data_IF_358875382648
#
_entry.id   IF_358875382648
#
_cell.length_a   1.000
_cell.length_b   1.000
_cell.length_c   1.000
_cell.angle_alpha   90.00
_cell.angle_beta   90.00
_cell.angle_gamma   90.00
#
_symmetry.space_group_name_H-M   'P 1'
#
loop_
_entity.id
_entity.type
_entity.pdbx_description
1 polymer ?
#
# COMPACT_ATOMS: atom_id res chain seq x y z
N UNK A 1 9.25 -32.80 -26.12
CA UNK A 1 8.33 -31.59 -24.95
C UNK A 1 9.87 -30.75 -24.30
N UNK A 2 10.72 -30.50 -25.46
CA UNK A 2 11.94 -29.38 -25.01
C UNK A 2 11.76 -27.88 -25.36
N UNK A 3 10.17 -27.40 -26.08
CA UNK A 3 10.71 -26.40 -27.20
C UNK A 3 9.41 -25.79 -26.35
N UNK A 4 8.36 -25.80 -25.77
CA UNK A 4 7.46 -25.43 -25.28
C UNK A 4 7.80 -24.61 -24.18
N UNK A 5 8.70 -24.90 -23.45
CA UNK A 5 9.14 -24.22 -22.13
C UNK A 5 10.04 -22.91 -22.50
N UNK A 6 10.84 -23.14 -23.55
CA UNK A 6 11.65 -21.50 -24.01
C UNK A 6 10.55 -20.18 -24.17
N UNK A 7 9.58 -20.79 -24.58
CA UNK A 7 8.46 -19.68 -25.64
C UNK A 7 8.29 -19.18 -24.31
N UNK A 8 7.62 -19.59 -23.19
CA UNK A 8 6.99 -19.20 -22.08
C UNK A 8 8.19 -18.17 -21.20
N UNK A 9 9.20 -18.83 -21.60
CA UNK A 9 10.50 -17.90 -20.95
C UNK A 9 11.10 -16.54 -21.25
N UNK A 10 10.83 -16.36 -22.54
CA UNK A 10 10.86 -15.29 -23.52
C UNK A 10 10.18 -14.56 -23.02
N UNK A 11 8.52 -15.08 -23.43
CA UNK A 11 7.62 -13.84 -23.07
C UNK A 11 7.32 -12.92 -21.54
N UNK A 12 8.04 -13.78 -20.44
CA UNK A 12 8.13 -13.60 -19.21
C UNK A 12 9.31 -12.08 -19.12
N UNK A 13 10.10 -12.69 -19.91
CA UNK A 13 11.48 -11.69 -20.19
C UNK A 13 10.80 -10.76 -21.03
N UNK A 14 10.34 -10.61 -21.59
CA UNK A 14 9.82 -9.54 -22.43
C UNK A 14 8.54 -8.61 -21.67
N UNK A 15 7.89 -8.60 -21.02
CA UNK A 15 6.70 -7.85 -20.07
C UNK A 15 8.03 -7.11 -18.94
N UNK A 16 8.98 -8.05 -18.52
CA UNK A 16 9.80 -7.34 -17.46
C UNK A 16 10.93 -5.68 -18.40
N UNK A 17 10.81 -6.05 -19.77
CA UNK A 17 11.52 -5.20 -20.35
C UNK A 17 10.94 -3.79 -20.55
N UNK A 18 9.60 -4.16 -20.71
CA UNK A 18 9.00 -2.73 -20.84
C UNK A 18 8.19 -1.84 -19.84
N UNK A 19 8.49 -2.34 -18.57
CA UNK A 19 8.73 -1.13 -17.54
C UNK A 19 10.30 -1.18 -16.78
N UNK A 20 10.82 -1.73 -17.31
CA UNK A 20 12.02 -1.42 -17.06
C UNK A 20 13.13 -0.13 -17.52
N UNK A 21 12.44 0.54 -18.58
CA UNK A 21 13.13 1.44 -18.96
C UNK A 21 12.57 2.82 -18.13
N UNK A 22 12.57 2.55 -16.82
CA UNK A 22 11.55 4.04 -15.75
C UNK A 22 13.29 3.82 -14.95
N UNK A 23 13.91 3.18 -14.99
CA UNK A 23 15.22 3.03 -14.31
C UNK A 23 16.37 3.80 -15.64
N UNK A 24 16.32 4.76 -15.64
CA UNK A 24 16.99 5.28 -16.30
C UNK A 24 18.28 5.69 -15.58
N UNK A 25 19.21 5.67 -15.70
CA UNK A 25 20.48 5.66 -14.61
C UNK A 25 21.37 7.24 -15.43
N UNK A 26 20.62 8.17 -14.46
CA UNK A 26 21.52 9.43 -14.49
C UNK A 26 22.54 9.31 -15.44
N UNK A 27 23.12 9.88 -16.15
CA UNK A 27 24.70 9.52 -16.64
C UNK A 27 25.66 10.35 -15.95
N UNK A 28 25.15 11.54 -14.74
CA UNK A 28 25.61 11.54 -13.76
C UNK A 28 26.41 11.14 -12.28
N UNK A 29 25.81 9.75 -12.20
CA UNK A 29 26.43 9.30 -11.15
C UNK A 29 25.43 9.68 -9.35
N UNK A 30 24.67 10.29 -9.89
CA UNK A 30 23.17 10.20 -8.87
C UNK A 30 22.51 9.12 -8.65
N UNK A 31 22.58 8.35 -7.85
CA UNK A 31 21.78 7.14 -7.32
C UNK A 31 20.08 7.98 -7.98
N UNK A 32 19.42 7.28 -8.41
CA UNK A 32 18.20 7.74 -9.32
C UNK A 32 16.93 7.40 -7.83
N UNK A 33 16.60 8.49 -7.24
CA UNK A 33 15.75 8.26 -6.46
C UNK A 33 14.62 7.83 -6.48
N UNK A 34 13.85 7.05 -6.26
CA UNK A 34 12.51 6.26 -6.51
C UNK A 34 11.51 7.39 -6.32
N UNK A 35 10.59 6.73 -7.23
CA UNK A 35 9.23 7.61 -7.26
C UNK A 35 8.12 6.61 -6.79
N UNK A 36 6.94 7.53 -6.15
CA UNK A 36 5.65 7.06 -5.76
C UNK A 36 5.15 6.58 -6.94
N UNK A 37 4.71 5.82 -7.50
CA UNK A 37 3.80 5.54 -8.44
C UNK A 37 2.80 5.02 -8.83
N UNK A 38 1.61 5.59 -9.43
CA UNK A 38 0.44 5.43 -9.35
C UNK A 38 0.47 3.99 -10.68
N UNK A 39 -0.32 3.05 -9.99
CA UNK A 39 -0.45 1.97 -11.20
C UNK A 39 -2.37 1.48 -11.37
N UNK A 40 -2.65 0.82 -12.17
CA UNK A 40 -4.00 0.33 -12.81
C UNK A 40 -3.83 -1.26 -11.78
N UNK A 41 -4.85 -1.47 -11.25
CA UNK A 41 -5.09 -2.89 -10.91
C UNK A 41 -5.69 -3.76 -11.89
N UNK A 42 -5.40 -4.71 -12.48
CA UNK A 42 -5.78 -5.53 -13.21
C UNK A 42 -6.66 -6.98 -13.09
N UNK A 43 -6.41 -7.44 -11.87
CA UNK A 43 -6.99 -8.44 -11.35
C UNK A 43 -8.80 -8.30 -10.92
N UNK A 44 -9.44 -8.47 -11.18
CA UNK A 44 -11.11 -8.16 -11.37
C UNK A 44 -11.31 -8.93 -10.26
N UNK A 45 -10.72 -10.18 -9.52
CA UNK A 45 -11.43 -10.37 -8.74
C UNK A 45 -10.65 -10.01 -7.62
N UNK A 46 -9.42 -9.76 -7.40
CA UNK A 46 -8.47 -8.48 -6.61
C UNK A 46 -9.40 -7.25 -6.13
N UNK A 47 -10.12 -6.75 -7.17
CA UNK A 47 -10.67 -5.86 -7.47
C UNK A 47 -12.01 -5.80 -6.90
N UNK A 48 -13.25 -6.84 -7.50
CA UNK A 48 -14.07 -7.18 -6.51
C UNK A 48 -13.92 -7.10 -5.42
N UNK A 49 -12.85 -7.88 -4.37
CA UNK A 49 -13.08 -8.10 -3.23
C UNK A 49 -12.26 -6.95 -2.57
N UNK A 50 -11.59 -6.37 -2.79
CA UNK A 50 -11.41 -4.78 -2.52
C UNK A 50 -12.69 -3.85 -2.31
N UNK A 51 -13.39 -4.12 -3.10
CA UNK A 51 -14.82 -3.10 -3.19
C UNK A 51 -15.71 -3.63 -2.12
N UNK A 52 -15.40 -5.13 -2.18
CA UNK A 52 -16.32 -5.98 -0.53
C UNK A 52 -16.32 -5.58 0.29
N UNK A 53 -14.88 -5.33 0.89
CA UNK A 53 -14.08 -5.11 1.65
C UNK A 53 -14.64 -3.53 2.42
N UNK A 54 -14.38 -2.51 1.76
CA UNK A 54 -14.53 -1.01 1.72
C UNK A 54 -16.33 -0.78 2.02
N UNK A 55 -16.81 -1.19 1.41
CA UNK A 55 -18.52 -1.47 1.91
C UNK A 55 -19.04 -2.29 3.02
N UNK A 56 -18.53 -3.10 3.34
CA UNK A 56 -18.18 -3.84 4.57
C UNK A 56 -18.10 -3.03 5.66
N UNK A 57 -16.76 -2.04 5.61
CA UNK A 57 -15.96 -1.28 6.54
C UNK A 57 -16.58 -0.42 6.39
N UNK A 58 -17.34 0.63 5.44
CA UNK A 58 -18.45 1.63 5.87
C UNK A 58 -19.08 1.19 6.10
N UNK A 59 -19.78 0.23 6.24
CA UNK A 59 -21.43 -0.17 7.55
C UNK A 59 -20.67 -0.34 8.86
N UNK A 60 -19.68 -0.75 9.22
CA UNK A 60 -18.95 -0.68 10.58
C UNK A 60 -18.66 0.49 11.03
N UNK A 61 -17.89 1.49 9.96
CA UNK A 61 -17.47 2.66 10.25
C UNK A 61 -17.85 3.68 9.33
N UNK A 62 -18.94 4.18 9.70
CA UNK A 62 -19.36 5.13 8.60
C UNK A 62 -18.27 6.25 8.53
N UNK A 63 -16.99 6.82 9.14
CA UNK A 63 -16.03 7.82 9.11
C UNK A 63 -15.15 7.31 8.01
N UNK A 64 -14.84 5.74 7.96
CA UNK A 64 -14.23 5.37 7.55
C UNK A 64 -14.81 5.76 5.55
N UNK A 65 -15.97 5.71 5.26
CA UNK A 65 -16.29 6.10 4.02
C UNK A 65 -15.63 7.49 3.60
N UNK A 66 -14.91 8.54 4.52
CA UNK A 66 -14.49 10.08 4.17
C UNK A 66 -12.88 9.47 4.53
N UNK A 67 -12.33 9.46 5.48
CA UNK A 67 -11.17 8.98 5.58
C UNK A 67 -10.55 7.64 5.72
N UNK A 68 -9.44 7.22 5.77
CA UNK A 68 -8.92 5.84 6.02
C UNK A 68 -8.45 5.43 4.52
N UNK A 69 -7.86 4.54 4.02
CA UNK A 69 -7.35 4.10 3.08
C UNK A 69 -6.86 2.89 3.15
N UNK A 70 -6.93 1.63 2.14
CA UNK A 70 -6.56 -0.03 2.15
C UNK A 70 -4.92 0.04 2.31
N UNK A 71 -4.59 -0.92 2.89
CA UNK A 71 -3.48 -1.43 2.44
C UNK A 71 -3.63 -3.10 1.70
N UNK A 72 -2.82 -3.36 0.72
CA UNK A 72 -2.84 -4.74 0.40
C UNK A 72 -1.40 -5.12 0.29
N UNK A 73 -1.27 -6.27 1.00
CA UNK A 73 -0.04 -7.27 0.61
C UNK A 73 -0.16 -8.30 0.03
N UNK A 74 0.69 -8.81 -0.09
CA UNK A 74 0.74 -9.97 -1.28
C UNK A 74 1.42 -11.33 0.16
N UNK A 75 0.58 -11.80 0.57
CA UNK A 75 1.28 -12.94 1.42
C UNK A 75 2.10 -14.49 0.12
N UNK A 76 2.97 -15.00 1.31
CA UNK A 76 3.53 -15.98 0.45
C UNK A 76 2.82 -17.22 0.89
N UNK A 77 2.65 -18.03 -0.34
CA UNK A 77 1.89 -18.72 -0.56
C UNK A 77 2.21 -20.60 0.12
N UNK A 78 1.81 -21.10 1.29
CA UNK A 78 2.05 -22.23 1.65
C UNK A 78 1.67 -23.56 1.15
N UNK A 79 0.10 -23.33 0.68
CA UNK A 79 -0.02 -24.48 -0.32
C UNK A 79 -0.09 -24.43 -1.38
N UNK A 80 -0.21 -25.61 -2.23
CA UNK A 80 0.25 -25.62 -3.32
C UNK A 80 -0.64 -25.92 -4.67
N UNK A 81 -2.31 -25.69 -4.30
CA UNK A 81 -3.43 -25.29 -4.76
C UNK A 81 -3.57 -23.81 -4.66
N UNK A 82 -3.24 -22.98 -3.83
CA UNK A 82 -2.97 -21.21 -3.89
C UNK A 82 -2.47 -20.69 -5.04
N UNK A 83 -2.70 -20.17 -5.78
CA UNK A 83 -1.86 -18.91 -7.18
C UNK A 83 -1.68 -17.85 -6.41
N UNK A 84 -2.78 -17.41 -5.76
CA UNK A 84 -2.55 -15.45 -5.03
C UNK A 84 -2.91 -15.55 -3.86
N UNK A 85 -2.55 -15.39 -2.87
CA UNK A 85 -2.71 -14.78 -1.55
C UNK A 85 -2.65 -13.60 -1.40
N UNK A 86 -3.56 -12.32 -0.55
CA UNK A 86 -3.99 -11.52 -0.59
C UNK A 86 -3.93 -10.88 0.90
N UNK A 87 -3.71 -9.89 2.04
CA UNK A 87 -3.87 -9.44 2.90
C UNK A 87 -4.53 -7.77 2.58
N UNK A 88 -5.70 -7.32 2.60
CA UNK A 88 -6.29 -6.31 2.74
C UNK A 88 -6.67 -6.07 4.08
N UNK A 89 -6.50 -4.49 4.54
CA UNK A 89 -6.94 -4.22 5.57
C UNK A 89 -6.99 -3.01 5.55
N UNK A 90 -7.70 -1.77 6.45
CA UNK A 90 -7.85 -0.29 6.54
C UNK A 90 -6.64 0.18 7.01
N UNK A 91 -6.50 1.30 7.13
CA UNK A 91 -5.64 2.58 7.73
C UNK A 91 -5.73 3.65 7.82
N UNK A 92 -5.18 4.00 8.77
CA UNK A 92 -5.30 5.40 9.58
C UNK A 92 -4.32 6.50 9.25
N UNK A 93 -3.32 5.93 9.34
CA UNK A 93 -1.60 6.00 9.29
C UNK A 93 -1.15 7.11 8.68
N UNK A 94 -0.60 8.32 9.35
CA UNK A 94 -0.20 9.39 8.24
C UNK A 94 0.97 9.67 7.64
N UNK A 95 1.36 10.23 6.96
CA UNK A 95 2.65 10.52 6.21
C UNK A 95 3.47 11.35 6.47
N UNK A 96 3.61 12.26 7.70
CA UNK A 96 4.34 13.32 7.88
C UNK A 96 5.44 13.47 8.18
N UNK A 97 6.28 12.22 7.98
CA UNK A 97 7.56 12.22 8.41
C UNK A 97 8.73 11.68 7.71
N UNK A 98 8.35 12.87 6.76
CA UNK A 98 9.41 13.05 5.46
C UNK A 98 10.73 12.56 5.66
N UNK A 99 11.07 12.09 6.88
CA UNK A 99 12.64 11.48 6.68
C UNK A 99 12.63 9.61 6.98
N UNK A 100 11.75 9.09 7.43
CA UNK A 100 11.05 8.02 7.48
C UNK A 100 10.92 7.05 5.92
N UNK A 101 11.27 7.00 4.98
CA UNK A 101 11.28 6.65 3.45
C UNK A 101 10.03 5.34 3.75
N UNK A 102 10.44 3.84 4.67
CA UNK A 102 9.70 2.76 4.90
C UNK A 102 8.63 3.09 5.15
N UNK A 103 7.36 4.29 5.69
CA UNK A 103 6.09 4.20 5.62
C UNK A 103 5.77 4.51 3.99
N UNK A 104 6.41 5.02 3.42
CA UNK A 104 5.97 5.64 1.95
C UNK A 104 5.69 3.76 0.94
N UNK A 105 4.34 3.62 0.52
CA UNK A 105 4.76 2.77 -0.80
C UNK A 105 5.60 3.10 -2.15
N UNK A 106 5.94 1.88 -2.47
CA UNK A 106 6.19 2.02 -3.89
C UNK A 106 4.93 2.12 -4.91
N UNK A 107 4.37 1.56 -4.62
CA UNK A 107 3.24 1.76 -5.89
C UNK A 107 1.81 1.92 -4.74
N UNK A 108 0.52 3.08 -5.32
CA UNK A 108 -0.77 3.09 -5.10
C UNK A 108 -1.37 3.15 -6.60
N UNK A 109 -2.99 2.78 -6.10
CA UNK A 109 -4.54 2.51 -7.16
C UNK A 109 -5.42 3.26 -6.42
N UNK A 110 -6.53 3.68 -7.04
CA UNK A 110 -7.64 3.73 -6.67
C UNK A 110 -8.56 2.54 -7.04
N UNK A 111 -10.04 2.47 -5.58
CA UNK A 111 -11.01 1.25 -6.26
C UNK A 111 -11.91 2.12 -5.23
N UNK A 112 -12.94 2.36 -5.79
CA UNK A 112 -14.31 3.46 -5.50
C UNK A 112 -13.88 4.43 -4.27
N UNK A 113 -13.38 5.28 -5.07
CA UNK A 113 -12.64 6.60 -4.54
C UNK A 113 -12.08 6.23 -3.53
N UNK A 114 -11.57 5.15 -3.11
CA UNK A 114 -10.49 5.06 -1.60
C UNK A 114 -8.83 4.52 -2.70
N UNK A 115 -7.91 5.36 -2.12
CA UNK A 115 -6.40 5.02 -1.95
C UNK A 115 -6.29 3.32 -1.66
N UNK A 116 -5.82 2.95 -2.47
CA UNK A 116 -4.79 1.26 -2.31
C UNK A 116 -3.47 1.64 -2.29
N UNK A 117 -2.76 0.73 -1.42
CA UNK A 117 -1.47 0.78 -0.89
C UNK A 117 -1.10 -0.32 -1.02
N UNK A 118 -0.49 -0.46 -2.17
CA UNK A 118 0.51 -1.97 -2.62
C UNK A 118 1.75 -2.13 -1.66
N UNK A 119 1.78 -2.73 -0.71
CA UNK A 119 2.71 -3.42 0.03
C UNK A 119 2.77 -4.03 -0.30
N UNK A 120 4.21 -5.10 -0.41
CA UNK A 120 4.44 -6.82 -1.06
C UNK A 120 6.24 -6.82 -0.50
N UNK A 121 6.56 -7.47 -0.82
CA UNK A 121 7.95 -8.99 -1.01
C UNK A 121 9.08 -7.32 -1.61
N UNK A 122 8.50 -7.08 -2.85
CA UNK A 122 9.31 -6.20 -3.99
C UNK A 122 10.01 -4.96 -2.66
N UNK A 123 8.89 -4.50 -1.65
CA UNK A 123 9.37 -3.64 -0.90
C UNK A 123 10.28 -3.90 0.17
N UNK A 124 11.04 -5.48 0.57
CA UNK A 124 11.61 -5.88 1.29
C UNK A 124 13.23 -5.69 0.71
N UNK A 125 13.24 -5.68 -0.48
CA UNK A 125 14.13 -6.11 -1.29
C UNK A 125 14.70 -4.62 -1.92
N UNK A 126 14.07 -3.76 -1.87
CA UNK A 126 14.49 -2.12 -2.02
C UNK A 126 14.35 -1.36 -1.42
N UNK A 127 16.43 -1.16 -0.88
CA UNK A 127 16.15 -0.28 -0.60
C UNK A 127 15.89 1.80 -0.58
N UNK A 128 14.63 2.03 0.06
CA UNK A 128 13.45 2.74 -0.13
C UNK A 128 14.00 3.92 0.07
N UNK A 129 14.62 5.02 -0.67
CA UNK A 129 15.04 6.82 -0.78
C UNK A 129 14.55 6.96 -1.76
N UNK A 130 13.48 7.70 -1.38
CA UNK A 130 12.65 8.39 -2.20
C UNK A 130 13.08 10.04 -2.31
N UNK A 131 13.05 11.03 -3.53
CA UNK A 131 13.02 11.67 -3.34
C UNK A 131 11.88 12.99 -2.36
N UNK A 132 12.44 14.12 -1.71
CA UNK A 132 11.56 15.31 -1.06
C UNK A 132 10.62 15.53 -1.95
N UNK A 133 10.73 15.41 -3.36
CA UNK A 133 9.56 16.46 -4.73
C UNK A 133 8.59 15.00 -4.49
N UNK A 134 8.88 13.71 -4.35
CA UNK A 134 7.93 12.27 -4.48
C UNK A 134 7.15 12.39 -3.08
N UNK A 135 7.95 12.30 -1.96
CA UNK A 135 7.36 11.88 -0.65
C UNK A 135 6.03 13.30 -0.30
N UNK A 136 6.42 14.38 -1.00
CA UNK A 136 5.37 15.45 -0.71
C UNK A 136 4.36 15.47 -1.54
N UNK A 137 4.68 14.92 -2.97
CA UNK A 137 3.53 14.86 -3.98
C UNK A 137 2.51 13.72 -3.55
N UNK A 138 3.58 12.77 -3.05
CA UNK A 138 2.04 11.36 -2.41
C UNK A 138 1.58 12.06 -1.06
N UNK A 139 1.91 13.36 -0.46
CA UNK A 139 1.41 13.41 0.92
C UNK A 139 0.30 14.47 0.57
N UNK A 140 -0.33 15.08 -0.48
CA UNK A 140 -1.28 15.32 -0.91
C UNK A 140 -2.02 14.99 -1.42
N UNK A 141 -1.89 13.58 -2.04
CA UNK A 141 -2.77 12.61 -2.58
C UNK A 141 -3.51 12.06 -1.58
N UNK A 142 -2.78 11.12 -0.47
CA UNK A 142 -3.13 10.94 0.84
C UNK A 142 -4.11 11.91 1.65
N UNK A 143 -3.18 13.06 1.94
CA UNK A 143 -3.88 13.61 3.13
C UNK A 143 -5.61 13.44 3.22
N UNK A 144 -5.99 14.30 1.79
CA UNK A 144 -8.04 13.99 1.77
C UNK A 144 -8.74 12.66 2.51
N UNK A 145 -7.65 11.65 2.63
CA UNK A 145 -8.04 10.41 3.31
C UNK A 145 -7.52 10.07 4.39
N UNK A 146 -6.90 11.36 5.45
CA UNK A 146 -6.58 11.08 6.51
C UNK A 146 -7.50 12.08 7.75
N UNK A 147 -7.32 12.13 9.09
CA UNK A 147 -7.71 12.84 10.08
C UNK A 147 -6.70 14.50 9.70
N UNK A 148 -8.07 15.14 9.76
CA UNK A 148 -7.48 16.77 9.98
C UNK A 148 -6.51 16.88 11.08
N UNK A 149 -5.42 17.99 10.77
CA UNK A 149 -4.15 17.92 12.25
C UNK A 149 -4.92 18.99 12.86
N UNK A 150 -4.59 18.78 14.00
CA UNK A 150 -5.19 19.35 15.34
C UNK A 150 -3.62 19.84 15.98
N UNK A 151 -3.49 21.41 16.31
CA UNK A 151 -2.59 21.18 17.07
C UNK A 151 -2.61 21.12 18.62
N UNK A 152 -1.86 20.62 19.13
CA UNK A 152 -2.15 20.14 20.39
C UNK A 152 -1.20 20.58 21.21
N UNK A 153 -1.25 21.37 22.54
CA UNK A 153 -0.25 21.66 23.27
C UNK A 153 0.52 20.45 24.24
N UNK A 154 1.73 20.44 24.48
CA UNK A 154 2.09 18.72 24.81
C UNK A 154 2.28 19.37 25.94
N UNK A 155 1.48 18.55 27.27
CA UNK A 155 1.91 18.49 28.48
C UNK A 155 3.67 18.71 29.16
N UNK A 156 3.14 19.98 29.72
CA UNK A 156 4.90 19.73 30.68
C UNK A 156 4.32 19.90 32.01
N UNK A 157 5.33 19.10 32.50
CA UNK A 157 5.31 19.10 34.04
C UNK A 157 5.30 19.96 34.79
N UNK A 158 5.81 21.55 34.26
CA UNK A 158 5.62 22.79 34.94
C UNK A 158 4.56 23.81 34.32
N UNK A 159 3.81 23.08 32.95
CA UNK A 159 2.81 23.76 32.91
C UNK A 159 3.19 24.87 31.83
N UNK A 160 4.41 25.45 31.52
CA UNK A 160 5.04 26.09 30.75
C UNK A 160 5.38 25.69 29.37
N UNK A 161 5.02 24.38 28.79
CA UNK A 161 5.70 24.54 27.33
C UNK A 161 4.61 24.88 26.25
N UNK A 162 5.09 25.90 25.86
CA UNK A 162 4.36 26.78 24.53
C UNK A 162 4.44 25.91 23.19
N UNK A 163 5.05 24.55 23.32
CA UNK A 163 5.22 23.89 22.00
C UNK A 163 3.87 22.92 21.25
N UNK A 164 3.48 23.75 20.64
CA UNK A 164 2.01 22.93 19.80
C UNK A 164 2.66 21.97 19.15
N UNK A 165 2.45 20.57 18.93
CA UNK A 165 2.54 19.51 18.13
C UNK A 165 1.76 19.04 17.54
N UNK A 166 1.82 19.07 16.02
CA UNK A 166 0.93 18.06 15.44
C UNK A 166 0.52 16.79 15.75
N UNK A 167 -0.67 17.08 15.86
CA UNK A 167 -1.58 15.19 15.94
C UNK A 167 -2.68 15.31 15.40
N UNK A 168 -3.28 13.67 14.44
CA UNK A 168 -4.44 13.65 14.22
C UNK A 168 -5.05 12.71 15.18
N UNK A 169 -6.21 13.03 16.02
CA UNK A 169 -7.16 12.75 16.77
C UNK A 169 -7.52 11.23 16.31
N UNK A 170 -7.91 10.49 15.41
CA UNK A 170 -8.50 9.84 15.19
C UNK A 170 -7.27 8.70 14.08
N UNK A 171 -5.73 9.27 14.32
CA UNK A 171 -4.42 8.48 13.55
C UNK A 171 -4.71 7.40 14.44
N UNK A 172 -4.48 5.81 14.14
CA UNK A 172 -4.31 4.80 14.79
C UNK A 172 -3.50 3.72 13.81
N UNK A 173 -2.68 3.11 14.31
CA UNK A 173 -1.97 1.57 13.77
C UNK A 173 -3.45 0.68 14.21
N UNK A 174 -3.61 0.44 13.27
CA UNK A 174 -4.64 -0.95 13.52
C UNK A 174 -3.64 -1.80 12.62
N UNK A 175 -3.08 -2.51 13.97
CA UNK A 175 -2.40 -3.46 14.36
C UNK A 175 -2.97 -5.13 14.05
N UNK A 176 -4.15 -4.90 14.10
CA UNK A 176 -5.02 -6.42 13.81
C UNK A 176 -6.41 -6.14 12.74
N UNK A 177 -6.52 -7.49 12.42
CA UNK A 177 -7.53 -7.35 11.67
C UNK A 177 -7.50 -7.03 10.00
N UNK A 178 -8.68 -7.17 9.00
CA UNK A 178 -8.26 -7.14 7.79
C UNK A 178 -9.39 -8.63 7.17
N UNK A 179 -8.97 -8.75 5.78
CA UNK A 179 -9.30 -10.23 5.39
C UNK A 179 -7.62 -10.79 4.56
N UNK A 180 -8.16 -12.25 4.74
CA UNK A 180 -7.11 -12.80 3.36
C UNK A 180 -8.28 -13.10 2.29
N UNK A 181 -7.41 -12.97 1.49
CA UNK A 181 -8.00 -13.67 -0.08
C UNK A 181 -7.16 -14.26 -0.83
N UNK A 182 -7.49 -15.89 -0.53
CA UNK A 182 -6.77 -16.94 -1.56
C UNK A 182 -7.60 -17.21 -2.57
N UNK A 183 -6.48 -17.08 -3.42
CA UNK A 183 -7.42 -17.29 -5.10
C UNK A 183 -6.80 -18.78 -5.24
N UNK A 184 -7.50 -19.85 -5.63
CA UNK A 184 -7.15 -21.21 -5.90
C UNK A 184 -6.72 -21.65 -7.08
N UNK A 185 -6.60 -22.73 -7.59
CA UNK A 185 -6.08 -23.15 -9.18
C UNK A 185 -7.32 -23.32 -9.87
N UNK A 186 -8.58 -23.64 -9.02
CA UNK A 186 -9.31 -24.21 -9.75
C UNK A 186 -10.55 -22.90 -9.81
N UNK A 187 -10.15 -21.78 -9.83
CA UNK A 187 -10.63 -20.49 -9.38
C UNK A 187 -11.28 -20.14 -8.24
N UNK A 188 -11.79 -21.32 -7.55
CA UNK A 188 -12.24 -20.58 -6.54
C UNK A 188 -11.99 -19.29 -5.87
N UNK A 189 -12.21 -18.62 -4.88
CA UNK A 189 -12.14 -17.57 -4.18
C UNK A 189 -12.27 -17.49 -2.53
N UNK A 190 -11.60 -18.11 -1.58
CA UNK A 190 -11.69 -17.95 -0.15
C UNK A 190 -11.37 -16.67 0.45
N UNK A 191 -12.61 -16.41 1.04
CA UNK A 191 -12.07 -15.18 2.16
C UNK A 191 -12.38 -15.35 3.77
N UNK A 192 -11.45 -14.69 4.32
CA UNK A 192 -11.47 -15.15 5.54
C UNK A 192 -11.45 -13.81 6.45
N UNK A 193 -11.44 -13.81 7.95
CA UNK A 193 -11.33 -12.85 8.74
C UNK A 193 -9.31 -13.19 8.58
N UNK A 194 -8.74 -11.96 8.43
CA UNK A 194 -7.14 -12.20 8.96
C UNK A 194 -7.15 -12.57 10.18
N UNK A 195 -6.21 -13.58 10.48
CA UNK A 195 -5.55 -14.01 12.15
C UNK A 195 -4.35 -13.53 12.49
N UNK A 196 -3.60 -12.70 11.28
CA UNK A 196 -2.79 -11.66 11.81
C UNK A 196 -2.33 -10.84 13.01
N UNK A 197 -2.11 -11.29 13.87
CA UNK A 197 -1.49 -10.25 15.03
C UNK A 197 -0.61 -9.30 14.91
#
# INVERSE_FOLDING_TARGET
MKKLHKKVVYLFAFFLQLNLAVFGQNPNGATSQLQIQRVDLKDSILIQEIKKFIQSEIVKEKGFKVVGYITISKIRNSANDIIKRYHINKNYVNFDELKNDSQFPLFYSYVDSKIILLKGEIESFVDKKFSNRSKKHFQRIIEPFLYKVKLMQAPSIDGKSKKKTPHREGERIQLHGGIDVSIFINGRVEVMPSKFY
#
